data_IF_112516816841
#
_entry.id   IF_112516816841
#
_cell.length_a   1.000
_cell.length_b   1.000
_cell.length_c   1.000
_cell.angle_alpha   90.00
_cell.angle_beta   90.00
_cell.angle_gamma   90.00
#
_symmetry.space_group_name_H-M   'P 1'
#
loop_
_entity.id
_entity.type
_entity.pdbx_description
1 polymer ?
#
# COMPACT_ATOMS: atom_id res chain seq x y z
N UNK A 1 0.42 11.87 3.93
CA UNK A 1 0.20 10.41 4.47
C UNK A 1 -1.15 9.62 4.72
N UNK A 2 -1.96 8.40 3.86
CA UNK A 2 -3.11 7.97 4.41
C UNK A 2 -2.31 6.60 4.80
N UNK A 3 -3.36 5.97 5.22
CA UNK A 3 -3.57 4.55 6.33
C UNK A 3 -4.66 3.96 6.15
N UNK A 4 -4.71 3.03 5.98
CA UNK A 4 -5.44 1.64 6.39
C UNK A 4 -5.57 0.18 6.92
N UNK A 5 -6.10 -0.32 7.69
CA UNK A 5 -6.02 -1.72 8.38
C UNK A 5 -6.51 -2.06 7.60
N UNK A 6 -5.91 -3.36 7.07
CA UNK A 6 -6.32 -4.51 6.62
C UNK A 6 -6.75 -5.76 7.41
N UNK A 7 -7.85 -6.23 7.18
CA UNK A 7 -7.86 -7.48 8.27
C UNK A 7 -8.47 -8.60 7.71
N UNK A 8 -8.35 -10.01 7.67
CA UNK A 8 -9.04 -10.93 6.89
C UNK A 8 -8.19 -10.81 5.62
N UNK A 9 -9.00 -11.51 4.79
CA UNK A 9 -8.76 -11.49 3.06
C UNK A 9 -9.06 -10.11 2.33
N UNK A 10 -7.87 -10.06 1.99
CA UNK A 10 -8.55 -8.69 1.25
C UNK A 10 -8.59 -9.30 -0.42
N UNK A 11 -10.11 -7.93 -0.54
CA UNK A 11 -11.15 -8.29 -1.61
C UNK A 11 -10.87 -7.31 -2.88
N UNK A 12 -11.04 -7.76 -3.92
CA UNK A 12 -11.01 -6.65 -5.07
C UNK A 12 -11.77 -5.11 -4.39
N UNK A 13 -12.90 -5.25 -4.11
CA UNK A 13 -13.78 -4.03 -3.72
C UNK A 13 -13.56 -3.49 -2.72
N UNK A 14 -12.59 -3.58 -1.77
CA UNK A 14 -11.77 -3.12 -0.82
C UNK A 14 -10.31 -2.53 -1.24
N UNK A 15 -9.84 -2.83 -2.45
CA UNK A 15 -8.80 -2.19 -3.07
C UNK A 15 -9.17 -1.28 -3.70
N UNK A 16 -10.21 -0.89 -4.11
CA UNK A 16 -10.93 -0.29 -4.73
C UNK A 16 -11.46 0.94 -4.20
N UNK A 17 -11.93 0.83 -3.19
CA UNK A 17 -12.11 1.34 -2.02
C UNK A 17 -10.94 2.79 -1.55
N UNK A 18 -9.93 1.78 -1.42
CA UNK A 18 -8.62 2.06 -0.85
C UNK A 18 -7.85 2.89 -2.10
N UNK A 19 -7.87 3.23 -3.21
CA UNK A 19 -7.17 3.67 -4.48
C UNK A 19 -8.43 4.81 -4.94
N UNK A 20 -9.64 4.73 -4.51
CA UNK A 20 -10.62 5.83 -4.55
C UNK A 20 -10.26 6.78 -3.28
N UNK A 21 -9.93 6.10 -1.90
CA UNK A 21 -9.47 7.62 -1.31
C UNK A 21 -7.87 7.53 -1.69
N UNK A 22 -6.99 7.28 -2.48
CA UNK A 22 -5.91 7.75 -2.62
C UNK A 22 -6.05 9.08 -3.47
N UNK A 23 -6.98 8.19 -4.92
CA UNK A 23 -7.01 9.53 -5.64
C UNK A 23 -7.67 10.99 -5.44
N UNK A 24 -8.63 10.93 -4.15
CA UNK A 24 -9.30 11.80 -3.50
C UNK A 24 -7.65 12.77 -2.50
N UNK A 25 -7.26 12.09 -1.84
CA UNK A 25 -6.09 12.61 -1.11
C UNK A 25 -5.12 13.22 -2.33
N UNK A 26 -4.59 12.80 -3.53
CA UNK A 26 -3.86 13.64 -4.90
C UNK A 26 -4.67 14.43 -4.69
N UNK A 27 -5.75 15.00 -4.86
CA UNK A 27 -6.42 16.11 -5.48
C UNK A 27 -6.27 17.17 -4.36
N UNK A 28 -6.69 16.68 -3.11
CA UNK A 28 -5.91 17.54 -1.89
C UNK A 28 -4.77 17.92 -1.93
N UNK A 29 -3.78 17.40 -1.92
CA UNK A 29 -2.66 17.21 -1.42
C UNK A 29 -1.37 17.11 -2.33
N UNK A 30 -1.32 16.78 -3.45
CA UNK A 30 -0.52 16.04 -4.41
C UNK A 30 -0.08 14.80 -4.41
N UNK A 31 1.03 15.07 -4.23
CA UNK A 31 1.72 13.80 -3.91
C UNK A 31 1.82 13.03 -2.38
N UNK A 32 1.67 11.98 -2.27
CA UNK A 32 1.09 10.87 -1.17
C UNK A 32 1.84 10.17 -0.64
N UNK A 33 1.89 9.62 0.73
CA UNK A 33 2.77 8.43 0.85
C UNK A 33 1.51 7.49 1.64
N UNK A 34 1.68 6.29 1.69
CA UNK A 34 0.39 5.44 2.00
C UNK A 34 1.27 4.25 3.19
N UNK A 35 0.64 4.48 4.08
CA UNK A 35 0.91 2.95 5.11
C UNK A 35 0.05 2.26 5.49
N UNK A 36 0.00 0.77 5.38
CA UNK A 36 -1.44 -0.22 5.39
C UNK A 36 -0.37 -0.98 6.26
N UNK A 37 -1.45 -1.51 7.80
CA UNK A 37 -1.29 -2.27 8.29
C UNK A 37 -2.29 -3.15 8.28
N UNK A 38 -1.67 -4.70 8.51
CA UNK A 38 -2.09 -5.74 8.40
C UNK A 38 -2.20 -6.28 9.79
N UNK A 39 -3.44 -6.62 10.27
CA UNK A 39 -3.82 -7.27 11.65
C UNK A 39 -4.88 -8.59 11.11
N UNK A 40 -4.32 -9.50 11.26
CA UNK A 40 -4.97 -10.55 11.25
C UNK A 40 -4.90 -11.53 9.73
N UNK A 41 -4.22 -10.51 8.92
CA UNK A 41 -4.34 -10.60 7.47
C UNK A 41 -4.29 -12.61 6.82
N UNK A 42 -5.00 -12.58 6.22
CA UNK A 42 -4.96 -13.62 5.61
C UNK A 42 -4.93 -14.25 3.99
N UNK A 43 -4.34 -13.13 3.04
CA UNK A 43 -3.96 -13.24 2.02
C UNK A 43 -5.20 -12.78 1.32
N UNK A 44 -5.22 -12.80 -0.11
CA UNK A 44 -6.34 -12.14 -1.19
C UNK A 44 -7.12 -13.52 -1.46
N UNK A 45 -8.44 -12.68 -1.76
CA UNK A 45 -9.96 -13.22 -1.89
C UNK A 45 -9.25 -14.08 -3.15
N UNK A 46 -9.86 -14.85 -3.84
CA UNK A 46 -9.80 -15.34 -5.12
C UNK A 46 -11.04 -14.88 -5.86
N UNK A 47 -10.28 -14.06 -6.66
CA UNK A 47 -11.26 -13.29 -7.72
C UNK A 47 -10.83 -12.80 -9.02
N UNK A 48 -11.33 -12.68 -10.10
CA UNK A 48 -10.55 -12.21 -11.09
C UNK A 48 -10.02 -10.32 -11.16
N UNK A 49 -9.62 -9.96 -12.33
CA UNK A 49 -9.03 -8.76 -12.52
C UNK A 49 -8.36 -8.60 -11.59
N UNK A 50 -7.45 -9.30 -10.85
CA UNK A 50 -6.02 -9.44 -10.01
C UNK A 50 -5.31 -8.34 -10.93
N UNK A 51 -5.14 -9.05 -11.87
CA UNK A 51 -4.28 -8.04 -12.96
C UNK A 51 -4.51 -6.80 -13.43
N UNK A 52 -5.44 -5.96 -13.32
CA UNK A 52 -5.95 -4.76 -13.52
C UNK A 52 -4.72 -3.80 -12.90
N UNK A 53 -4.01 -3.17 -13.73
CA UNK A 53 -3.06 -2.19 -13.39
C UNK A 53 -3.27 -0.74 -13.90
N UNK A 54 -4.46 -0.60 -14.02
CA UNK A 54 -5.12 0.81 -14.48
C UNK A 54 -4.85 1.79 -13.73
N UNK A 55 -5.02 1.67 -12.36
CA UNK A 55 -4.67 2.39 -11.00
C UNK A 55 -3.19 2.96 -11.24
N UNK A 56 -2.01 1.90 -10.91
CA UNK A 56 -0.54 2.29 -10.89
C UNK A 56 -0.45 3.10 -12.01
N UNK A 57 -1.13 2.75 -13.48
CA UNK A 57 -0.35 2.84 -14.70
C UNK A 57 -0.48 4.49 -14.68
N UNK A 58 -1.83 5.10 -14.11
CA UNK A 58 -2.40 6.24 -14.14
C UNK A 58 -2.11 7.23 -13.47
N UNK A 59 -1.82 6.37 -11.87
CA UNK A 59 -1.20 7.49 -10.55
C UNK A 59 0.20 6.94 -9.77
N UNK A 60 0.84 6.09 -10.60
CA UNK A 60 2.29 5.66 -10.08
C UNK A 60 3.16 6.91 -9.40
N UNK A 61 2.97 7.89 -10.47
CA UNK A 61 3.88 9.03 -10.16
C UNK A 61 3.42 9.93 -8.93
N UNK A 62 2.17 9.85 -8.67
CA UNK A 62 1.73 10.48 -7.82
C UNK A 62 1.65 9.89 -5.87
N UNK A 63 2.49 8.86 -6.25
CA UNK A 63 2.47 7.93 -4.90
C UNK A 63 4.02 7.77 -4.95
N UNK A 64 4.70 8.32 -3.49
CA UNK A 64 5.87 8.49 -3.44
C UNK A 64 6.74 7.23 -2.41
N UNK A 65 5.55 6.71 -1.46
CA UNK A 65 6.32 5.96 -0.89
C UNK A 65 4.96 4.83 -0.14
N UNK A 66 5.24 3.42 -0.36
CA UNK A 66 4.58 3.36 0.35
C UNK A 66 4.93 1.97 1.69
N UNK A 67 4.54 2.03 2.64
CA UNK A 67 4.68 0.84 3.80
C UNK A 67 4.11 0.05 4.42
N UNK A 68 4.56 -1.05 4.31
CA UNK A 68 3.26 -2.18 4.84
C UNK A 68 3.68 -2.77 6.05
N UNK A 69 2.94 -2.64 7.01
CA UNK A 69 3.30 -3.74 8.85
C UNK A 69 2.82 -4.45 8.49
N UNK A 70 3.27 -5.94 8.72
CA UNK A 70 2.71 -6.95 8.92
C UNK A 70 3.58 -8.30 9.39
N UNK A 71 3.16 -9.62 9.53
CA UNK A 71 3.73 -10.67 9.38
C UNK A 71 4.75 -10.99 8.54
N UNK A 72 5.91 -11.73 8.61
CA UNK A 72 6.93 -11.41 8.00
C UNK A 72 6.72 -12.41 6.92
N UNK A 73 5.49 -13.81 7.39
CA UNK A 73 5.42 -14.68 5.94
C UNK A 73 4.80 -13.96 4.61
N UNK A 74 4.38 -12.75 4.75
CA UNK A 74 3.71 -11.99 3.74
C UNK A 74 4.12 -10.67 2.75
N UNK A 75 5.84 -10.83 3.57
CA UNK A 75 6.48 -9.61 2.89
C UNK A 75 6.55 -9.94 1.38
N UNK A 76 7.17 -10.77 0.99
CA UNK A 76 7.55 -11.60 -0.34
C UNK A 76 6.44 -11.52 -1.53
N UNK A 77 4.78 -11.53 -0.49
CA UNK A 77 3.97 -11.95 -1.51
C UNK A 77 3.23 -10.55 -2.04
N UNK A 78 3.45 -9.68 -1.02
CA UNK A 78 3.02 -7.83 -0.51
C UNK A 78 3.82 -7.72 -1.73
N UNK A 79 5.36 -7.73 -1.69
CA UNK A 79 6.26 -6.97 -2.67
C UNK A 79 5.94 -7.56 -4.01
N UNK A 80 5.46 -8.50 -4.23
CA UNK A 80 4.50 -9.32 -5.68
C UNK A 80 3.26 -8.31 -5.77
N UNK A 81 3.30 -8.20 -4.90
CA UNK A 81 1.61 -7.62 -5.51
C UNK A 81 1.68 -6.14 -5.62
N UNK A 82 2.56 -5.45 -4.91
CA UNK A 82 2.84 -4.27 -4.91
C UNK A 82 3.22 -3.43 -6.11
N UNK A 83 4.42 -4.62 -7.10
CA UNK A 83 5.18 -4.33 -7.82
C UNK A 83 6.95 -3.62 -7.36
N UNK A 84 7.09 -4.40 -6.39
CA UNK A 84 8.04 -3.45 -5.78
C UNK A 84 9.69 -4.01 -6.73
N UNK A 85 10.04 -2.23 -6.99
CA UNK A 85 11.25 -2.50 -7.94
C UNK A 85 10.67 -2.58 -9.32
N UNK A 86 9.36 -2.33 -9.51
CA UNK A 86 8.63 -1.98 -11.20
C UNK A 86 7.74 -0.93 -11.35
N UNK A 87 7.91 0.24 -9.98
CA UNK A 87 7.14 1.07 -9.88
C UNK A 87 8.25 2.39 -9.05
N UNK A 88 7.31 3.42 -9.68
CA UNK A 88 8.30 4.13 -9.41
C UNK A 88 8.42 4.69 -7.59
N UNK A 89 7.08 4.37 -7.13
CA UNK A 89 7.09 4.73 -5.56
C UNK A 89 7.38 3.56 -4.88
N UNK A 90 8.83 4.29 -3.54
CA UNK A 90 8.93 2.73 -2.55
C UNK A 90 8.70 2.10 -2.16
N UNK A 91 8.48 0.80 -1.72
CA UNK A 91 7.88 0.07 -1.33
C UNK A 91 8.62 -0.56 -0.28
N UNK A 92 8.43 -0.98 1.13
CA UNK A 92 8.96 -1.27 2.37
C UNK A 92 8.27 -2.16 2.89
N UNK A 93 8.43 -3.04 3.85
CA UNK A 93 7.59 -3.76 4.42
C UNK A 93 8.51 -3.81 6.18
N UNK A 94 7.68 -3.82 6.84
CA UNK A 94 7.87 -4.14 8.11
C UNK A 94 7.24 -4.50 9.24
N UNK A 95 7.56 -5.43 10.24
CA UNK A 95 7.25 -6.38 11.01
C UNK A 95 6.54 -4.98 12.42
N UNK A 96 5.18 -6.28 12.94
CA UNK A 96 4.37 -5.05 13.83
C UNK A 96 4.46 -4.74 14.90
N UNK A 97 6.26 -4.76 15.44
CA UNK A 97 6.57 -4.34 16.16
C UNK A 97 7.59 -2.86 15.92
N UNK A 98 7.37 -2.90 14.61
CA UNK A 98 8.42 -1.72 13.78
C UNK A 98 7.71 -0.77 13.18
N UNK A 99 5.99 -0.58 13.70
CA UNK A 99 5.21 0.80 13.34
C UNK A 99 5.85 1.94 13.12
N UNK A 100 6.76 2.37 14.45
CA UNK A 100 7.40 3.61 14.20
C UNK A 100 8.09 3.76 13.67
N UNK A 101 8.87 2.64 13.17
CA UNK A 101 9.80 2.87 12.36
C UNK A 101 9.41 3.48 10.60
N UNK A 102 8.15 2.53 10.50
CA UNK A 102 7.73 2.82 9.15
C UNK A 102 7.35 4.42 9.29
N UNK A 103 6.60 4.94 10.57
CA UNK A 103 6.03 6.08 10.09
C UNK A 103 6.74 7.09 9.80
N UNK A 104 8.18 6.53 10.71
CA UNK A 104 9.36 7.84 10.49
C UNK A 104 10.35 7.92 9.07
N UNK A 105 10.03 6.40 8.53
CA UNK A 105 10.46 6.12 7.28
C UNK A 105 9.47 7.01 6.22
N UNK A 106 8.44 6.97 6.45
CA UNK A 106 7.37 7.88 5.30
C UNK A 106 7.63 9.44 5.54
N UNK A 107 7.48 9.45 7.06
CA UNK A 107 7.93 10.97 6.99
C UNK A 107 9.11 11.83 6.68
N UNK A 108 10.50 10.82 6.24
CA UNK A 108 11.64 11.36 6.04
C UNK A 108 11.48 12.31 4.63
N UNK A 109 10.76 12.03 3.91
CA UNK A 109 10.81 12.83 2.90
C UNK A 109 9.08 13.40 2.29
N UNK A 110 8.37 13.76 2.99
CA UNK A 110 7.23 14.66 3.31
C UNK A 110 7.48 16.23 2.86
N UNK A 111 8.79 16.49 2.26
CA UNK A 111 8.90 17.89 2.03
C UNK A 111 8.35 18.01 0.15
#
# INVERSE_FOLDING_TARGET
IISATISGELGKSEVTQMQAAAVDAMRRFGKISALFILDNFRGWKREPDWGDVTFMTEHDNDIVKIAVVGDEEWRDLVYAFLAKGFRQAEVEYFLPGDLAKARAWLGTDSR
#
